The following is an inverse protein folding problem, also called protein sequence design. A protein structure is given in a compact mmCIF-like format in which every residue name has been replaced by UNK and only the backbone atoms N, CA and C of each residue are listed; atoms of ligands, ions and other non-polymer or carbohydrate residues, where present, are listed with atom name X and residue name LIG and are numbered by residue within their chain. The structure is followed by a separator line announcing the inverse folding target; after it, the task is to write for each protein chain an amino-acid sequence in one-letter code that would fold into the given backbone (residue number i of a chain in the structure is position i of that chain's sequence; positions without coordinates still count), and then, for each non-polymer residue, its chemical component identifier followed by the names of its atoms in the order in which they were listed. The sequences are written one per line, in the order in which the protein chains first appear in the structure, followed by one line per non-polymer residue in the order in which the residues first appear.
data_IF_486288867173
#
_entry.id   IF_486288867173
#
_cell.length_a   1.000
_cell.length_b   1.000
_cell.length_c   1.000
_cell.angle_alpha   90.00
_cell.angle_beta   90.00
_cell.angle_gamma   90.00
#
_symmetry.space_group_name_H-M   'P 1'
#
loop_
_entity.id
_entity.type
_entity.pdbx_description
1 polymer ?
#
# COMPACT_ATOMS: atom_id res chain seq x y z
N UNK A 1 9.17 -11.48 13.38
CA UNK A 1 7.96 -10.93 13.17
C UNK A 1 7.38 -10.77 11.84
N UNK A 2 6.37 -11.84 11.44
CA UNK A 2 5.74 -11.45 10.21
C UNK A 2 4.62 -10.31 10.19
N UNK A 3 4.27 -10.45 8.69
CA UNK A 3 3.47 -9.83 8.05
C UNK A 3 2.08 -10.23 7.01
N UNK A 4 0.95 -10.86 6.89
CA UNK A 4 0.42 -10.77 6.29
C UNK A 4 -0.64 -9.91 5.72
N UNK A 5 -0.94 -10.11 4.09
CA UNK A 5 -1.97 -9.25 3.92
C UNK A 5 -3.31 -9.55 4.11
N UNK A 6 -4.64 -8.74 4.91
CA UNK A 6 -5.92 -9.61 4.72
C UNK A 6 -7.32 -8.90 3.60
N UNK A 7 -8.16 -9.26 3.07
CA UNK A 7 -9.20 -8.39 2.41
C UNK A 7 -10.29 -9.58 3.14
N UNK A 8 -11.16 -8.93 3.54
CA UNK A 8 -12.35 -9.37 4.26
C UNK A 8 -13.28 -8.81 4.02
N UNK A 9 -14.76 -8.80 4.08
CA UNK A 9 -15.81 -7.79 4.11
C UNK A 9 -16.96 -8.33 4.99
N UNK A 10 -18.12 -7.21 5.44
CA UNK A 10 -18.71 -7.52 6.43
C UNK A 10 -20.06 -6.47 6.61
N UNK A 11 -21.02 -6.53 6.96
CA UNK A 11 -22.33 -6.29 7.02
C UNK A 11 -22.42 -5.65 8.18
N UNK A 12 -23.11 -3.86 8.08
CA UNK A 12 -23.35 -3.41 9.06
C UNK A 12 -24.03 -1.85 8.69
N UNK A 13 -24.64 -1.25 9.52
CA UNK A 13 -25.17 0.07 9.31
C UNK A 13 -23.98 1.15 9.35
N UNK A 14 -23.10 0.83 9.52
CA UNK A 14 -21.78 1.86 9.76
C UNK A 14 -20.38 1.03 9.53
N UNK A 15 -19.54 1.76 8.99
CA UNK A 15 -18.27 0.51 8.46
C UNK A 15 -17.91 0.43 9.93
N UNK A 16 -17.96 0.87 11.39
CA UNK A 16 -17.59 0.60 12.87
C UNK A 16 -18.24 -0.26 13.44
N UNK A 17 -19.56 -0.54 13.21
CA UNK A 17 -20.62 -1.73 13.00
C UNK A 17 -19.99 -2.57 12.40
N UNK A 18 -20.23 -2.65 11.48
CA UNK A 18 -19.52 -3.94 9.75
C UNK A 18 -17.68 -4.44 10.18
N UNK A 19 -17.40 -3.50 10.93
CA UNK A 19 -15.47 -3.47 11.70
C UNK A 19 -15.92 -4.10 12.55
N UNK A 20 -16.38 -3.85 14.19
CA UNK A 20 -16.49 -4.62 14.80
C UNK A 20 -16.85 -6.12 14.32
N UNK A 21 -18.06 -6.47 14.19
CA UNK A 21 -18.71 -7.39 13.67
C UNK A 21 -17.65 -8.44 12.93
N UNK A 22 -16.59 -7.98 11.74
CA UNK A 22 -15.78 -8.48 11.07
C UNK A 22 -14.28 -9.05 12.13
N UNK A 23 -14.10 -8.22 13.28
CA UNK A 23 -12.96 -8.75 13.96
C UNK A 23 -13.77 -9.49 15.21
N UNK A 24 -14.88 -9.62 15.67
CA UNK A 24 -14.94 -10.41 16.54
C UNK A 24 -15.68 -12.06 15.82
N UNK A 25 -16.20 -12.17 14.57
CA UNK A 25 -15.70 -12.91 14.06
C UNK A 25 -14.24 -14.17 13.58
N UNK A 26 -13.33 -12.53 12.83
CA UNK A 26 -12.22 -13.31 13.03
C UNK A 26 -11.30 -13.55 14.70
N UNK A 27 -11.96 -13.10 15.10
CA UNK A 27 -11.34 -13.78 17.04
C UNK A 27 -11.95 -15.07 17.33
N UNK A 28 -13.20 -15.38 16.57
CA UNK A 28 -14.01 -16.68 16.99
C UNK A 28 -13.23 -17.56 16.67
N UNK A 29 -12.66 -17.25 15.43
CA UNK A 29 -12.21 -18.50 14.79
C UNK A 29 -10.67 -18.72 14.48
N UNK A 30 -9.62 -17.46 15.33
CA UNK A 30 -8.70 -17.19 15.04
C UNK A 30 -8.10 -17.47 16.37
N UNK A 31 -8.59 -17.14 17.77
CA UNK A 31 -8.70 -17.18 18.88
C UNK A 31 -8.64 -15.62 19.22
N UNK A 32 -7.63 -15.55 20.37
CA UNK A 32 -7.37 -13.90 21.00
C UNK A 32 -6.20 -13.96 20.97
N UNK A 33 -5.22 -14.85 21.22
CA UNK A 33 -3.60 -14.76 21.48
C UNK A 33 -2.56 -13.94 20.77
N UNK A 34 -2.96 -12.94 19.50
CA UNK A 34 -2.29 -12.29 18.85
C UNK A 34 -1.97 -12.92 17.78
N UNK A 35 -1.46 -12.18 16.42
CA UNK A 35 -0.59 -12.82 15.37
C UNK A 35 -1.98 -13.58 14.43
N UNK A 36 -2.86 -13.07 14.05
CA UNK A 36 -3.62 -14.54 13.60
C UNK A 36 -3.46 -14.06 12.10
N UNK A 37 -2.94 -12.90 11.48
CA UNK A 37 -2.97 -12.29 10.09
C UNK A 37 -3.83 -12.14 9.71
N UNK A 38 -5.00 -11.74 10.74
CA UNK A 38 -6.38 -11.61 10.03
C UNK A 38 -6.81 -9.85 11.11
N UNK A 39 -7.84 -9.52 10.29
CA UNK A 39 -8.87 -8.27 10.70
C UNK A 39 -8.66 -8.16 12.70
N UNK A 40 -8.37 -9.18 12.94
CA UNK A 40 -8.17 -9.51 14.44
C UNK A 40 -7.68 -8.81 15.03
N UNK A 41 -6.47 -8.57 14.57
CA UNK A 41 -5.20 -7.48 14.67
C UNK A 41 -5.47 -5.62 14.84
N UNK A 42 -6.48 -5.55 14.26
CA UNK A 42 -6.70 -4.15 13.79
C UNK A 42 -7.49 -3.42 14.82
N UNK A 43 -7.09 -2.30 15.34
CA UNK A 43 -7.70 -1.43 16.16
C UNK A 43 -8.38 -0.72 16.03
N UNK A 44 -8.24 -0.36 15.15
CA UNK A 44 -9.17 0.68 14.09
C UNK A 44 -9.23 0.86 12.47
N UNK A 45 -10.14 1.50 11.99
CA UNK A 45 -10.49 1.98 10.49
C UNK A 45 -9.87 3.25 9.92
N UNK A 46 -9.72 3.17 9.03
CA UNK A 46 -9.70 4.36 7.53
C UNK A 46 -10.79 4.52 6.49
N UNK A 47 -11.16 4.91 6.34
CA UNK A 47 -12.26 5.45 5.00
C UNK A 47 -11.26 6.01 3.88
N UNK A 48 -11.65 4.80 2.73
CA UNK A 48 -10.82 4.82 1.48
C UNK A 48 -12.01 5.35 0.56
N UNK A 49 -11.63 6.16 -0.23
CA UNK A 49 -12.61 7.39 -1.39
C UNK A 49 -11.65 7.25 -2.65
N UNK A 50 -10.18 6.88 -2.92
CA UNK A 50 -9.66 6.23 -3.32
C UNK A 50 -10.34 6.13 -4.63
N UNK A 51 -9.99 6.18 -6.14
CA UNK A 51 -10.33 5.33 -7.70
C UNK A 51 -8.91 5.35 -8.20
N UNK A 52 -9.49 4.72 -9.36
CA UNK A 52 -8.08 4.10 -10.15
C UNK A 52 -7.48 5.52 -11.12
N UNK A 53 -7.92 6.79 -11.27
CA UNK A 53 -7.36 7.97 -10.98
C UNK A 53 -6.86 8.47 -10.34
N UNK A 54 -7.08 9.03 -9.07
CA UNK A 54 -6.56 8.82 -7.66
C UNK A 54 -4.80 8.33 -8.03
N UNK A 55 -5.00 6.77 -7.78
CA UNK A 55 -3.83 5.73 -7.74
C UNK A 55 -3.23 6.18 -9.12
N UNK A 56 -3.49 6.11 -10.05
CA UNK A 56 -2.82 6.00 -11.15
C UNK A 56 -1.99 7.92 -11.18
N UNK A 57 -2.55 8.58 -10.50
CA UNK A 57 -1.83 10.21 -10.39
C UNK A 57 -0.89 9.92 -9.51
N UNK A 58 -1.03 9.16 -8.40
CA UNK A 58 -0.01 9.09 -7.16
C UNK A 58 1.34 8.33 -7.82
N UNK A 59 1.32 7.07 -8.70
CA UNK A 59 2.14 6.26 -9.29
C UNK A 59 2.91 7.26 -10.48
N UNK A 60 2.11 8.05 -11.23
CA UNK A 60 2.78 8.96 -12.16
C UNK A 60 3.52 9.58 -11.51
N UNK A 61 3.08 10.51 -10.69
CA UNK A 61 4.02 11.31 -10.04
C UNK A 61 5.18 11.12 -9.09
N UNK A 62 5.47 9.68 -8.87
CA UNK A 62 6.11 8.63 -8.15
C UNK A 62 7.23 8.37 -9.04
N UNK A 63 6.82 7.91 -10.47
CA UNK A 63 8.03 8.04 -11.35
C UNK A 63 8.59 9.07 -12.18
N UNK A 64 7.61 10.31 -11.86
CA UNK A 64 8.09 11.40 -12.65
C UNK A 64 9.30 12.02 -11.47
N UNK A 65 9.21 11.65 -10.32
CA UNK A 65 9.98 12.17 -9.35
C UNK A 65 11.21 10.94 -9.69
N UNK A 66 11.51 9.86 -9.59
CA UNK A 66 12.74 8.84 -9.99
C UNK A 66 12.90 9.21 -10.99
N UNK A 67 12.71 9.73 -12.07
CA UNK A 67 13.27 9.76 -13.41
C UNK A 67 14.59 10.63 -13.36
N UNK A 68 14.58 12.10 -12.79
CA UNK A 68 15.48 12.75 -12.30
C UNK A 68 16.84 12.13 -11.74
N UNK A 69 16.30 11.48 -10.79
CA UNK A 69 17.39 10.56 -9.85
C UNK A 69 17.75 9.86 -10.56
N UNK A 70 17.62 8.75 -11.03
CA UNK A 70 17.71 7.58 -12.24
C UNK A 70 18.86 8.14 -13.19
N UNK A 71 19.11 9.67 -13.70
CA UNK A 71 19.64 10.41 -14.80
C UNK A 71 20.62 10.57 -13.99
N UNK A 72 20.26 11.07 -13.03
CA UNK A 72 21.22 12.13 -11.70
C UNK A 72 22.76 10.66 -11.78
N UNK A 73 22.27 9.46 -11.37
CA UNK A 73 23.09 8.52 -10.98
C UNK A 73 24.09 7.89 -12.00
N UNK A 74 22.93 8.03 -13.30
CA UNK A 74 24.04 7.89 -14.40
C UNK A 74 24.86 8.81 -15.17
N UNK A 75 24.52 9.97 -15.09
CA UNK A 75 25.65 10.98 -15.70
C UNK A 75 26.39 11.34 -14.52
N UNK A 76 26.17 11.18 -13.16
CA UNK A 76 27.18 12.27 -12.37
C UNK A 76 28.26 11.14 -12.14
N UNK A 77 29.04 11.60 -10.68
CA UNK A 77 30.21 10.68 -10.25
C UNK A 77 29.97 9.59 -9.03
N UNK A 78 30.99 9.76 -8.30
CA UNK A 78 30.90 8.57 -7.25
C UNK A 78 29.02 8.71 -6.63
N UNK A 79 28.35 7.36 -6.28
CA UNK A 79 27.31 7.76 -5.60
C UNK A 79 27.63 7.61 -4.24
N UNK A 80 26.66 7.86 -3.30
CA UNK A 80 26.84 7.86 -1.75
C UNK A 80 25.54 7.42 -1.43
N UNK A 81 25.08 6.45 -0.93
CA UNK A 81 24.51 5.44 -0.87
C UNK A 81 23.58 5.97 -0.04
N UNK A 82 23.68 6.65 0.94
CA UNK A 82 22.53 7.20 2.29
C UNK A 82 22.15 8.27 2.11
N UNK A 83 23.17 9.35 0.80
CA UNK A 83 22.48 10.81 0.60
C UNK A 83 21.48 10.62 -0.41
N UNK A 84 21.96 9.35 -1.41
CA UNK A 84 20.86 8.66 -2.18
C UNK A 84 19.58 8.72 -2.25
N UNK A 85 19.57 7.43 -0.75
CA UNK A 85 18.32 7.28 -0.43
C UNK A 85 17.68 8.27 -0.16
N UNK A 86 18.07 9.39 1.18
CA UNK A 86 17.73 10.43 1.34
C UNK A 86 16.81 11.62 0.73
N UNK A 87 17.64 11.41 -0.62
CA UNK A 87 16.89 11.98 -1.79
C UNK A 87 15.85 11.77 -2.03
N UNK A 88 15.64 10.19 -2.49
CA UNK A 88 14.66 9.58 -2.79
C UNK A 88 13.69 9.56 -2.22
N UNK A 89 13.72 9.59 -0.73
CA UNK A 89 12.39 9.51 0.02
C UNK A 89 12.02 11.27 0.31
N UNK A 90 12.95 12.12 -0.09
CA UNK A 90 12.77 12.92 0.57
C UNK A 90 11.93 13.62 -1.36
N UNK A 91 12.12 13.36 -2.22
CA UNK A 91 11.65 13.37 -3.88
C UNK A 91 10.35 12.71 -3.87
N UNK A 92 10.19 11.51 -3.52
CA UNK A 92 9.20 10.08 -4.02
C UNK A 92 8.23 9.96 -3.01
N UNK A 93 7.12 10.62 -3.00
CA UNK A 93 5.90 10.80 -2.11
C UNK A 93 5.03 9.88 -2.64
N UNK A 94 4.03 8.98 -1.60
CA UNK A 94 2.95 8.39 -1.71
C UNK A 94 2.98 6.80 -2.27
N UNK A 95 4.14 7.10 -2.57
CA UNK A 95 4.64 5.39 -2.68
C UNK A 95 5.09 4.97 -1.91
N UNK A 96 5.68 3.82 -0.99
CA UNK A 96 7.00 3.13 -0.68
C UNK A 96 8.14 2.40 -1.91
N UNK A 97 8.76 2.59 -1.89
CA UNK A 97 9.86 2.13 -2.89
C UNK A 97 10.28 0.68 -2.20
N UNK A 98 10.85 0.05 -3.30
CA UNK A 98 11.21 -1.17 -2.75
C UNK A 98 13.10 -0.71 -3.25
N UNK A 99 13.90 -0.03 -2.25
CA UNK A 99 15.29 0.71 -3.06
C UNK A 99 15.29 1.33 -1.38
N UNK A 100 15.71 0.00 -0.80
CA UNK A 100 16.77 0.65 0.74
C UNK A 100 18.09 0.64 0.47
N UNK A 101 18.39 1.40 1.42
CA UNK A 101 19.99 1.86 1.14
C UNK A 101 20.80 0.61 0.75
N UNK A 102 20.75 -0.47 1.61
CA UNK A 102 21.06 -1.53 0.88
C UNK A 102 21.26 -1.99 -0.54
N UNK A 103 20.44 -1.57 -1.22
CA UNK A 103 19.96 -1.42 -3.26
C UNK A 103 20.96 -0.60 -3.69
N UNK A 104 21.43 0.81 -2.88
CA UNK A 104 22.18 1.72 -3.11
C UNK A 104 23.65 1.53 -2.85
N UNK A 105 23.82 0.67 -2.70
CA UNK A 105 25.35 0.12 -2.42
C UNK A 105 26.17 -0.44 -3.83
N UNK A 106 27.95 -0.84 -3.50
CA UNK A 106 28.02 -1.06 -4.43
C UNK A 106 28.53 -0.26 -6.14
N UNK A 107 28.39 -0.61 -7.22
CA UNK A 107 28.79 0.10 -8.38
C UNK A 107 27.51 1.04 -9.04
N UNK A 108 27.74 2.15 -9.56
CA UNK A 108 26.95 2.98 -9.93
C UNK A 108 26.12 2.07 -10.78
N UNK A 109 26.60 0.98 -11.89
CA UNK A 109 26.14 0.17 -12.39
C UNK A 109 24.92 -0.76 -11.88
N UNK A 110 25.02 -1.34 -10.49
CA UNK A 110 24.27 -2.19 -9.47
C UNK A 110 23.01 -0.88 -9.23
N UNK A 111 23.16 0.50 -8.74
CA UNK A 111 22.63 1.33 -8.26
C UNK A 111 21.45 1.97 -9.35
N UNK A 112 22.18 1.88 -10.62
CA UNK A 112 21.38 2.19 -12.03
C UNK A 112 20.06 0.87 -12.52
N UNK A 113 20.55 -0.16 -11.79
CA UNK A 113 20.30 -1.42 -12.66
C UNK A 113 19.00 -1.81 -10.87
N UNK A 114 19.00 -1.36 -10.00
CA UNK A 114 17.99 -1.57 -8.83
C UNK A 114 16.98 -0.06 -8.81
N UNK A 115 17.50 0.97 -9.28
CA UNK A 115 16.35 2.11 -10.12
C UNK A 115 15.36 2.08 -11.21
N UNK A 116 16.28 1.33 -12.16
CA UNK A 116 15.57 0.52 -13.27
C UNK A 116 14.35 -0.50 -12.97
N UNK A 117 14.90 -1.17 -11.61
CA UNK A 117 14.23 -2.59 -11.51
C UNK A 117 12.68 -1.86 -11.12
N UNK A 118 12.90 -0.70 -9.85
CA UNK A 118 11.95 0.04 -9.24
C UNK A 118 11.24 0.72 -10.31
N UNK A 119 11.74 1.37 -11.44
CA UNK A 119 11.05 2.16 -12.21
C UNK A 119 10.21 0.84 -13.72
N UNK A 120 10.36 0.21 -13.67
CA UNK A 120 9.69 -1.17 -13.91
C UNK A 120 8.40 -0.97 -12.73
N UNK A 121 8.46 -1.59 -11.68
CA UNK A 121 7.60 -2.00 -10.92
C UNK A 121 6.22 -1.13 -10.88
N UNK A 122 7.00 0.54 -10.39
CA UNK A 122 5.94 1.18 -10.98
C UNK A 122 5.00 1.30 -12.03
N UNK A 123 5.96 1.49 -12.78
CA UNK A 123 5.20 1.68 -14.56
C UNK A 123 4.59 0.46 -14.94
N UNK A 124 4.48 -1.16 -14.06
CA UNK A 124 3.24 -2.19 -14.23
C UNK A 124 2.41 -1.71 -12.72
N UNK A 125 2.51 -1.42 -11.92
CA UNK A 125 1.52 -0.78 -11.03
C UNK A 125 0.62 0.65 -11.49
N UNK A 126 0.87 1.10 -12.46
CA UNK A 126 0.34 2.23 -13.37
C UNK A 126 -0.25 1.73 -14.05
N UNK A 127 -0.06 0.46 -14.69
CA UNK A 127 -1.18 0.12 -15.86
C UNK A 127 -2.38 -1.02 -15.16
N UNK A 128 -2.03 -0.84 -14.01
CA UNK A 128 -3.09 -1.65 -12.99
C UNK A 128 -4.03 -0.31 -12.73
N UNK A 129 -3.58 0.82 -12.50
CA UNK A 129 -4.59 1.80 -12.01
C UNK A 129 -5.50 1.95 -13.22
N UNK A 130 -6.80 1.48 -13.73
CA UNK A 130 -7.64 1.69 -14.75
C UNK A 130 -8.59 2.31 -13.97
N UNK A 131 -9.40 3.47 -15.36
CA UNK A 131 -10.45 4.48 -14.54
C UNK A 131 -11.90 3.85 -13.51
N UNK A 132 -11.80 2.96 -14.12
CA UNK A 132 -12.98 2.14 -13.55
C UNK A 132 -12.06 0.78 -12.22
N UNK A 133 -12.10 0.55 -11.58
CA UNK A 133 -11.32 -0.68 -10.52
C UNK A 133 -12.42 -0.97 -9.65
N UNK A 134 -12.60 -2.18 -9.25
CA UNK A 134 -13.11 -2.72 -8.20
C UNK A 134 -12.80 -2.63 -7.22
N UNK A 135 -13.15 -2.79 -6.03
CA UNK A 135 -12.66 -2.20 -4.72
C UNK A 135 -11.57 -3.00 -4.30
N UNK A 136 -11.99 -4.59 -4.75
CA UNK A 136 -10.44 -4.65 -4.24
C UNK A 136 -9.33 -4.69 -4.83
N UNK A 137 -9.78 -4.30 -6.44
CA UNK A 137 -8.20 -3.68 -7.16
C UNK A 137 -7.53 -2.53 -6.05
N UNK A 138 -8.48 -1.79 -5.99
CA UNK A 138 -8.18 -0.43 -5.54
C UNK A 138 -7.53 -0.84 -4.07
N UNK A 139 -8.00 -2.07 -3.14
CA UNK A 139 -7.09 -2.55 -2.07
C UNK A 139 -5.52 -3.21 -2.44
N UNK A 140 -5.61 -3.86 -3.21
CA UNK A 140 -4.48 -4.83 -3.81
C UNK A 140 -3.09 -3.50 -4.28
N UNK A 141 -3.65 -2.22 -4.92
CA UNK A 141 -2.41 -0.94 -5.40
C UNK A 141 -2.41 -0.38 -4.32
N UNK A 142 -3.09 -0.12 -3.30
CA UNK A 142 -3.27 0.87 -1.99
C UNK A 142 -2.02 -0.43 -0.86
N UNK A 143 -2.18 -1.74 -0.86
CA UNK A 143 -1.03 -2.23 -0.10
C UNK A 143 0.06 -2.03 -1.24
N UNK A 144 0.33 -2.69 -2.30
CA UNK A 144 1.30 -2.52 -2.87
C UNK A 144 2.32 -1.15 -3.13
N UNK A 145 1.39 -0.47 -2.96
CA UNK A 145 2.27 1.45 -3.08
C UNK A 145 2.51 1.58 -1.65
N UNK A 146 2.48 1.00 -0.34
CA UNK A 146 3.11 0.84 0.81
C UNK A 146 2.13 2.12 1.32
N UNK A 147 0.73 2.61 1.31
CA UNK A 147 0.25 3.66 1.72
C UNK A 147 -0.26 3.38 3.22
N UNK A 148 0.69 5.06 3.65
CA UNK A 148 0.72 5.25 4.83
C UNK A 148 -0.37 4.87 5.92
N UNK A 149 -1.74 5.45 5.17
CA UNK A 149 -2.61 4.61 5.98
C UNK A 149 -3.59 3.58 6.24
N UNK A 150 -2.84 2.40 6.12
CA UNK A 150 -2.98 0.91 5.83
C UNK A 150 -1.65 0.43 6.10
N UNK A 151 -0.80 0.94 5.70
CA UNK A 151 0.75 0.10 6.33
C UNK A 151 1.14 -0.55 7.15
N UNK A 152 0.64 0.20 8.31
CA UNK A 152 0.93 -0.06 9.89
C UNK A 152 0.06 -1.84 10.28
N UNK A 153 0.53 -3.38 10.31
CA UNK A 153 0.20 -4.28 10.66
C UNK A 153 -1.21 -4.27 11.76
N UNK A 154 -0.91 -3.15 12.88
CA UNK A 154 -1.76 -3.13 13.88
C UNK A 154 -2.77 -2.03 13.94
N UNK A 155 -2.98 -1.33 12.87
CA UNK A 155 -3.78 -0.52 12.49
C UNK A 155 -3.07 0.63 12.13
N UNK A 156 -4.41 1.33 10.97
CA UNK A 156 -5.46 1.05 10.84
C UNK A 156 -6.05 0.06 9.77
N UNK A 157 -7.20 -0.94 9.84
CA UNK A 157 -7.60 -1.30 8.21
C UNK A 157 -7.83 -0.24 7.34
N UNK A 158 -7.80 -0.36 6.29
CA UNK A 158 -8.60 0.35 4.88
C UNK A 158 -9.82 -0.42 5.09
N UNK A 159 -10.36 0.53 4.46
CA UNK A 159 -12.16 0.39 4.46
C UNK A 159 -12.83 1.28 3.33
N UNK A 160 -13.51 0.16 2.68
CA UNK A 160 -14.38 0.55 0.89
C UNK A 160 -15.83 0.39 1.22
N UNK A 161 -16.40 1.34 1.01
CA UNK A 161 -17.95 0.87 1.00
C UNK A 161 -18.52 0.28 -0.35
N UNK A 162 -18.70 -0.77 -0.50
CA UNK A 162 -19.17 -1.36 -1.24
C UNK A 162 -20.60 -1.40 -1.89
N UNK A 163 -21.29 -0.57 -1.11
CA UNK A 163 -23.07 -0.79 -0.76
C UNK A 163 -23.91 0.12 -2.18
N UNK A 164 -24.61 0.17 -3.00
CA UNK A 164 -24.98 0.39 -4.33
C UNK A 164 -25.93 1.41 -3.36
N UNK A 165 -26.02 2.62 -4.21
CA UNK A 165 -26.87 3.72 -3.11
C UNK A 165 -28.08 3.46 -3.11
N UNK A 166 -28.33 3.66 -1.87
CA UNK A 166 -29.86 2.72 -1.04
C UNK A 166 -30.46 1.80 -0.73
N UNK A 167 -29.23 1.41 -0.48
CA UNK A 167 -29.60 -0.15 0.52
C UNK A 167 -29.18 0.44 2.19
N UNK A 168 -30.44 -0.26 2.86
CA UNK A 168 -30.67 -0.19 3.94
C UNK A 168 -29.18 -1.44 4.79
N UNK A 169 -29.19 -2.23 4.62
CA UNK A 169 -27.46 -2.76 4.80
C UNK A 169 -26.76 -2.62 3.88
N UNK A 170 -25.29 -2.20 4.74
CA UNK A 170 -24.50 -1.41 3.99
C UNK A 170 -23.25 -2.90 4.60
N UNK A 171 -22.43 -3.22 3.18
CA UNK A 171 -21.78 -4.07 3.09
C UNK A 171 -20.04 -3.00 2.97
N UNK A 172 -19.07 -3.35 3.68
CA UNK A 172 -17.95 -3.01 3.84
C UNK A 172 -16.39 -3.94 3.65
N UNK A 173 -15.90 -3.57 2.26
CA UNK A 173 -14.61 -4.35 2.12
C UNK A 173 -13.48 -3.83 3.01
N UNK A 174 -12.86 -5.00 4.22
CA UNK A 174 -11.48 -4.20 4.82
C UNK A 174 -10.33 -4.99 4.57
N UNK A 175 -9.19 -3.98 4.68
CA UNK A 175 -8.30 -4.50 4.09
C UNK A 175 -6.57 -3.94 4.65
N UNK A 176 -5.47 -4.49 4.51
CA UNK A 176 -4.43 -4.26 5.07
C UNK A 176 -3.08 -5.27 5.84
N UNK A 177 -2.04 -5.03 6.25
CA UNK A 177 -1.37 -5.58 6.96
C UNK A 177 -1.90 -6.16 8.20
N UNK A 178 -1.49 -7.27 8.54
CA UNK A 178 -1.44 -7.91 9.91
C UNK A 178 -0.96 -8.70 10.18
N UNK A 179 -0.26 -8.84 11.45
CA UNK A 179 0.99 -9.58 12.31
C UNK A 179 0.74 -10.96 12.23
N UNK A 180 1.82 -11.80 11.67
CA UNK A 180 1.54 -13.32 11.93
C UNK A 180 2.70 -13.85 12.03
#
# INVERSE_FOLDING_TARGET
MGADTFTTSAKGRTAEEAFRAAREDACHWHGHGGYTGTIAEKDRLVLISDDGRALRARVDAAIQALRPIARSVREGGKVEPERLHARIEREVRGVELDLGVWDLEGSKADVAKAIRRELKRLTELRNQCRARMKPGQIADVLIQIGDRRIRDKWGPAGCIDLTPRKKRDKEFLFFGWASC
#
